data_IF_286174803075
#
_entry.id   IF_286174803075
#
_cell.length_a   1.000
_cell.length_b   1.000
_cell.length_c   1.000
_cell.angle_alpha   90.00
_cell.angle_beta   90.00
_cell.angle_gamma   90.00
#
_symmetry.space_group_name_H-M   'P 1'
#
loop_
_entity.id
_entity.type
_entity.pdbx_description
1 polymer ?
#
# COMPACT_ATOMS: atom_id res chain seq x y z
N UNK A 1 -9.57 -11.57 -12.83
CA UNK A 1 -10.11 -12.62 -12.47
C UNK A 1 -11.13 -12.48 -11.20
N UNK A 2 -12.69 -12.43 -11.96
CA UNK A 2 -13.49 -12.01 -10.91
C UNK A 2 -14.25 -13.11 -9.71
N UNK A 3 -13.24 -14.08 -9.78
CA UNK A 3 -13.59 -14.86 -8.56
C UNK A 3 -12.64 -15.64 -7.87
N UNK A 4 -11.48 -14.95 -7.30
CA UNK A 4 -10.50 -15.26 -6.27
C UNK A 4 -10.95 -14.37 -5.14
N UNK A 5 -11.25 -15.13 -4.03
CA UNK A 5 -11.04 -14.93 -2.85
C UNK A 5 -10.22 -15.61 -1.57
N UNK A 6 -9.80 -14.78 -0.58
CA UNK A 6 -9.36 -14.94 0.35
C UNK A 6 -9.64 -15.95 1.54
N UNK A 7 -9.48 -16.82 2.14
CA UNK A 7 -10.23 -17.32 3.09
C UNK A 7 -9.11 -17.21 4.35
N UNK A 8 -9.34 -16.03 4.96
CA UNK A 8 -8.72 -15.50 5.94
C UNK A 8 -9.08 -15.14 7.76
N UNK A 9 -8.43 -15.35 9.02
CA UNK A 9 -9.19 -15.26 10.00
C UNK A 9 -9.34 -13.92 10.20
N UNK A 10 -10.42 -13.10 10.90
CA UNK A 10 -11.72 -12.08 10.75
C UNK A 10 -10.39 -10.82 11.53
N UNK A 11 -9.42 -11.13 12.41
CA UNK A 11 -8.26 -9.98 12.54
C UNK A 11 -7.04 -10.40 12.02
N UNK A 12 -6.81 -11.29 11.05
CA UNK A 12 -5.69 -10.65 10.21
C UNK A 12 -6.19 -10.32 8.54
N UNK A 13 -5.33 -9.30 8.89
CA UNK A 13 -4.70 -8.48 7.51
C UNK A 13 -3.53 -8.40 7.26
N UNK A 14 -3.27 -7.45 6.08
CA UNK A 14 -1.66 -6.75 5.81
C UNK A 14 -1.40 -5.52 6.81
N UNK A 15 -2.33 -4.78 6.82
CA UNK A 15 -2.32 -3.77 7.93
C UNK A 15 -1.40 -4.07 9.05
N UNK A 16 -2.06 -5.00 9.86
CA UNK A 16 -1.73 -5.31 11.19
C UNK A 16 -0.06 -6.13 10.88
N UNK A 17 -0.33 -6.36 10.27
CA UNK A 17 1.34 -7.27 9.82
C UNK A 17 2.00 -5.93 9.59
N UNK A 18 2.16 -5.18 8.68
CA UNK A 18 3.16 -4.11 8.55
C UNK A 18 2.91 -3.09 9.90
N UNK A 19 2.34 -2.73 11.01
CA UNK A 19 2.42 -2.20 12.70
C UNK A 19 3.33 -3.66 12.93
N UNK A 20 2.97 -4.69 13.05
CA UNK A 20 3.34 -5.68 14.08
C UNK A 20 5.05 -5.62 13.37
N UNK A 21 5.75 -5.52 12.25
CA UNK A 21 6.91 -5.28 11.85
C UNK A 21 7.56 -4.01 12.32
N UNK A 22 7.05 -2.77 12.04
CA UNK A 22 7.10 -1.50 12.11
C UNK A 22 7.81 -1.58 13.87
N UNK A 23 6.82 -2.06 14.97
CA UNK A 23 6.99 -2.25 16.25
C UNK A 23 8.18 -3.33 16.43
N UNK A 24 8.52 -4.13 15.85
CA UNK A 24 9.00 -5.36 15.92
C UNK A 24 10.49 -4.66 15.57
N UNK A 25 10.98 -3.58 14.50
CA UNK A 25 12.11 -2.74 14.09
C UNK A 25 12.28 -1.81 14.26
N UNK A 26 11.77 -1.03 15.57
CA UNK A 26 11.51 0.26 16.07
C UNK A 26 11.56 1.07 15.16
N UNK A 27 11.25 0.68 13.78
CA UNK A 27 10.82 2.31 12.73
C UNK A 27 9.69 3.12 13.22
N UNK A 28 9.47 4.14 12.85
CA UNK A 28 8.37 4.61 12.99
C UNK A 28 7.15 4.95 11.94
N UNK A 29 5.68 5.16 12.05
CA UNK A 29 4.86 4.97 11.27
C UNK A 29 5.73 5.60 9.67
N UNK A 30 5.50 6.87 10.02
CA UNK A 30 5.71 8.00 9.04
C UNK A 30 7.59 7.61 8.15
N UNK A 31 7.85 6.40 8.48
CA UNK A 31 9.15 6.58 8.11
C UNK A 31 9.08 5.19 6.89
N UNK A 32 7.43 4.53 6.65
CA UNK A 32 6.94 3.50 6.29
C UNK A 32 6.55 3.81 5.11
N UNK A 33 6.75 3.37 3.78
CA UNK A 33 5.91 3.62 2.19
C UNK A 33 5.16 2.50 2.04
N UNK A 34 3.76 2.56 1.63
CA UNK A 34 3.29 1.50 1.54
C UNK A 34 3.00 1.29 -0.71
N UNK A 35 2.74 0.62 -1.45
CA UNK A 35 2.23 0.00 -2.66
C UNK A 35 0.81 -0.96 -2.51
N UNK A 36 -0.15 -0.58 -3.16
CA UNK A 36 -1.07 -1.63 -3.15
C UNK A 36 -1.90 -1.17 -4.59
N UNK A 37 -2.25 -2.25 -5.09
CA UNK A 37 -3.44 -1.98 -5.90
C UNK A 37 -4.69 -2.83 -6.04
N UNK A 38 -4.82 -3.75 -4.94
CA UNK A 38 -6.08 -4.62 -4.40
C UNK A 38 -6.95 -4.04 -3.46
N UNK A 39 -8.28 -4.31 -3.08
CA UNK A 39 -8.69 -3.89 -2.04
C UNK A 39 -8.10 -4.42 -0.44
N UNK A 40 -7.50 -5.93 -0.79
CA UNK A 40 -7.01 -6.59 0.62
C UNK A 40 -5.96 -5.50 0.37
N UNK A 41 -5.37 -4.79 0.41
CA UNK A 41 -3.77 -3.53 0.49
C UNK A 41 -4.30 -2.54 1.67
N UNK A 42 -5.97 -2.58 1.14
CA UNK A 42 -6.78 -1.05 2.05
C UNK A 42 -6.54 -0.29 3.53
N UNK A 43 -5.99 -1.58 4.22
CA UNK A 43 -5.48 -2.12 5.63
C UNK A 43 -3.56 -1.04 5.86
N UNK A 44 -3.02 -2.09 4.91
CA UNK A 44 -2.24 -1.47 4.92
C UNK A 44 -1.69 -0.45 4.53
N UNK A 45 -2.18 0.13 3.24
CA UNK A 45 -2.23 1.72 2.72
C UNK A 45 -2.41 2.41 4.37
N UNK A 46 -3.60 2.04 4.57
CA UNK A 46 -3.89 2.66 5.95
C UNK A 46 -3.16 2.68 6.65
N UNK A 47 -2.11 1.66 7.31
CA UNK A 47 -1.31 1.35 8.22
C UNK A 47 0.31 2.22 7.79
N UNK A 48 0.32 2.30 7.01
CA UNK A 48 1.85 3.28 6.40
C UNK A 48 1.87 4.44 6.34
N UNK A 49 2.97 5.26 6.67
CA UNK A 49 3.28 6.55 6.61
C UNK A 49 2.48 7.35 5.22
N UNK A 50 3.22 6.91 4.17
CA UNK A 50 3.15 7.20 2.93
C UNK A 50 2.39 5.78 2.31
N UNK A 51 1.25 6.27 1.66
CA UNK A 51 0.21 5.25 0.92
C UNK A 51 -0.19 5.45 -0.37
N UNK A 52 0.34 4.38 -1.34
CA UNK A 52 -0.16 4.68 -2.70
C UNK A 52 -1.19 3.61 -3.16
N UNK A 53 -1.74 4.29 -4.09
CA UNK A 53 -2.69 3.19 -4.98
C UNK A 53 -1.81 3.43 -6.61
N UNK A 54 -1.34 2.35 -6.80
CA UNK A 54 -1.23 2.26 -8.31
C UNK A 54 -2.42 2.43 -9.39
N UNK A 55 -1.62 3.07 -10.46
CA UNK A 55 -2.99 3.64 -11.53
C UNK A 55 -3.42 2.33 -12.01
N UNK A 56 -3.15 1.38 -11.75
CA UNK A 56 -3.89 0.16 -12.75
C UNK A 56 -5.12 -0.18 -11.30
N UNK A 57 -4.90 0.34 -10.09
CA UNK A 57 -5.64 -0.44 -8.54
C UNK A 57 -7.42 -0.22 -8.73
N UNK A 58 -7.90 -1.02 -8.06
CA UNK A 58 -9.22 -1.04 -7.69
C UNK A 58 -9.53 0.01 -7.24
N UNK A 59 -10.69 0.76 -8.38
CA UNK A 59 -11.43 2.05 -8.20
C UNK A 59 -11.56 2.49 -6.68
N UNK A 60 -11.96 1.56 -5.91
CA UNK A 60 -12.28 1.62 -4.26
C UNK A 60 -11.10 2.09 -3.66
N UNK A 61 -10.05 1.50 -4.16
CA UNK A 61 -9.21 1.61 -3.25
C UNK A 61 -8.65 2.88 -3.36
N UNK A 62 -8.40 4.32 -3.93
CA UNK A 62 -8.57 5.45 -4.01
C UNK A 62 -8.46 6.06 -2.77
N UNK A 63 -8.91 6.02 -2.61
CA UNK A 63 -9.96 6.60 -1.28
C UNK A 63 -8.61 6.46 0.32
N UNK A 64 -8.49 5.30 0.06
CA UNK A 64 -7.70 4.61 1.15
C UNK A 64 -6.11 4.85 1.08
N UNK A 65 -5.65 5.47 -0.16
CA UNK A 65 -4.08 5.82 -0.37
C UNK A 65 -4.20 7.43 -0.46
N UNK A 66 -3.04 7.57 0.33
CA UNK A 66 -2.60 9.50 0.20
C UNK A 66 -2.74 9.83 -0.90
N UNK A 67 -1.55 8.94 -1.50
CA UNK A 67 -1.32 9.31 -3.54
C UNK A 67 -1.97 8.33 -4.45
N UNK A 68 -1.66 8.79 -5.67
CA UNK A 68 -2.41 7.66 -6.75
C UNK A 68 -0.84 7.69 -7.51
N UNK A 69 -0.21 6.68 -7.94
CA UNK A 69 1.11 6.92 -9.04
C UNK A 69 0.43 5.98 -10.33
N UNK A 70 1.42 6.00 -11.38
CA UNK A 70 1.05 5.51 -12.48
C UNK A 70 1.11 3.86 -12.55
N UNK A 71 0.60 3.56 -13.22
CA UNK A 71 0.15 1.81 -13.50
C UNK A 71 1.71 1.03 -13.34
N UNK A 72 1.33 -0.05 -12.52
CA UNK A 72 2.56 -0.92 -12.72
C UNK A 72 3.77 -1.27 -14.41
N UNK A 73 2.71 -1.37 -15.19
CA UNK A 73 3.30 -1.06 -16.29
C UNK A 73 4.14 0.38 -16.74
N UNK A 74 3.88 1.54 -16.16
CA UNK A 74 4.65 2.46 -16.53
C UNK A 74 5.03 2.55 -15.19
N UNK A 75 6.27 1.70 -14.78
CA UNK A 75 6.65 1.84 -13.32
C UNK A 75 6.13 2.98 -11.99
N UNK A 76 5.07 2.75 -11.62
CA UNK A 76 4.16 3.23 -10.52
C UNK A 76 5.24 3.39 -9.59
N UNK A 77 6.02 2.20 -9.22
CA UNK A 77 6.73 2.41 -7.41
C UNK A 77 7.90 3.47 -8.16
N UNK A 78 8.55 3.44 -8.99
CA UNK A 78 9.69 4.22 -9.14
C UNK A 78 8.87 5.76 -8.72
N UNK A 79 7.77 6.17 -9.70
CA UNK A 79 7.52 7.12 -9.88
C UNK A 79 6.99 7.73 -8.72
N UNK A 80 6.39 6.98 -8.12
CA UNK A 80 6.08 7.17 -6.41
C UNK A 80 7.04 7.47 -5.54
N UNK A 81 7.98 6.92 -5.30
CA UNK A 81 9.08 7.06 -4.99
C UNK A 81 9.90 8.48 -5.64
N UNK A 82 9.89 8.91 -6.50
CA UNK A 82 10.59 9.85 -7.37
C UNK A 82 9.84 11.24 -7.02
N UNK A 83 8.61 11.17 -6.80
CA UNK A 83 6.91 11.96 -6.28
C UNK A 83 7.47 12.69 -5.09
N UNK A 84 7.92 11.13 -4.36
CA UNK A 84 8.63 12.08 -2.23
C UNK A 84 10.00 12.45 -2.12
N UNK A 85 10.72 12.66 -3.73
CA UNK A 85 12.21 12.92 -3.93
C UNK A 85 13.26 11.64 -3.59
N UNK A 86 12.93 10.93 -3.30
CA UNK A 86 13.60 9.63 -2.84
C UNK A 86 14.75 8.89 -4.06
N UNK A 87 14.38 9.33 -5.34
CA UNK A 87 14.87 8.96 -6.41
C UNK A 87 15.19 9.93 -7.71
N UNK A 88 16.07 10.00 -8.55
CA UNK A 88 16.47 10.63 -8.90
C UNK A 88 15.65 10.85 -10.84
#
# INVERSE_FOLDING_TARGET
MQHCYDVIRDHVNKGIGVEFLLKKLGIKREESIAFGDGMNDREMLKSAGEGFAMGNAHPDLFQYAKHKTTAVTNSGIFNGLKSLGLLK
#
